data_IF_697341215648
#
_entry.id   IF_697341215648
#
_cell.length_a   1.000
_cell.length_b   1.000
_cell.length_c   1.000
_cell.angle_alpha   90.00
_cell.angle_beta   90.00
_cell.angle_gamma   90.00
#
_symmetry.space_group_name_H-M   'P 1'
#
loop_
_entity.id
_entity.type
_entity.pdbx_description
1 polymer ?
#
# COMPACT_ATOMS: atom_id res chain seq x y z
N UNK A 1 -14.26 -30.41 8.94
CA UNK A 1 -13.28 -29.71 9.55
C UNK A 1 -14.00 -28.31 9.82
N UNK A 2 -14.09 -27.43 11.19
CA UNK A 2 -14.07 -26.13 11.17
C UNK A 2 -13.07 -25.68 11.01
N UNK A 3 -13.08 -24.28 10.33
CA UNK A 3 -11.86 -23.14 9.77
C UNK A 3 -12.71 -22.03 10.07
N UNK A 4 -11.23 -21.07 11.32
CA UNK A 4 -11.65 -20.08 11.20
C UNK A 4 -10.68 -18.96 10.63
N UNK A 5 -11.17 -18.19 10.02
CA UNK A 5 -10.83 -16.68 9.48
C UNK A 5 -10.98 -15.23 10.09
N UNK A 6 -10.33 -14.94 10.37
CA UNK A 6 -10.10 -13.38 10.95
C UNK A 6 -9.63 -12.57 9.55
N UNK A 7 -10.62 -11.93 9.51
CA UNK A 7 -10.82 -10.48 8.66
C UNK A 7 -10.61 -9.19 8.95
N UNK A 8 -9.14 -8.71 8.58
CA UNK A 8 -9.09 -7.54 9.05
C UNK A 8 -10.06 -6.37 8.93
N UNK A 9 -10.93 -5.76 7.92
CA UNK A 9 -11.64 -5.03 7.61
C UNK A 9 -12.91 -5.42 7.12
N UNK A 10 -13.90 -4.73 7.10
CA UNK A 10 -15.56 -4.91 6.64
C UNK A 10 -15.61 -5.21 4.98
N UNK A 11 -14.65 -4.47 4.38
CA UNK A 11 -14.23 -5.17 2.66
C UNK A 11 -14.00 -6.34 2.44
N UNK A 12 -13.24 -6.62 3.01
CA UNK A 12 -12.89 -8.60 2.89
C UNK A 12 -13.91 -8.85 3.44
N UNK A 13 -14.77 -8.42 4.61
CA UNK A 13 -16.00 -9.08 4.83
C UNK A 13 -17.18 -9.72 3.94
N UNK A 14 -17.11 -8.25 3.12
CA UNK A 14 -18.00 -8.10 2.53
C UNK A 14 -18.06 -8.73 1.11
N UNK A 15 -16.92 -8.59 0.51
CA UNK A 15 -16.53 -9.07 -0.70
C UNK A 15 -15.88 -10.05 -1.11
N UNK A 16 -14.80 -10.72 -0.31
CA UNK A 16 -14.58 -11.93 0.08
C UNK A 16 -14.72 -13.18 1.09
N UNK A 17 -15.42 -12.86 1.90
CA UNK A 17 -15.65 -13.73 2.84
C UNK A 17 -17.76 -14.58 1.90
N UNK A 18 -18.29 -13.97 1.03
CA UNK A 18 -18.96 -14.70 -0.03
C UNK A 18 -18.81 -15.54 -0.89
N UNK A 19 -17.72 -15.18 -1.39
CA UNK A 19 -16.75 -15.77 -2.52
C UNK A 19 -16.19 -16.76 -2.36
N UNK A 20 -15.60 -16.59 -1.05
CA UNK A 20 -14.96 -18.01 -0.49
C UNK A 20 -16.09 -18.92 -0.30
N UNK A 21 -17.28 -18.77 0.35
CA UNK A 21 -18.29 -19.70 0.41
C UNK A 21 -18.59 -20.24 -0.27
N UNK A 22 -18.71 -19.69 -1.67
CA UNK A 22 -19.47 -19.85 -2.79
C UNK A 22 -18.18 -21.19 -3.39
N UNK A 23 -16.82 -21.25 -3.36
CA UNK A 23 -16.13 -21.57 -3.45
C UNK A 23 -16.22 -23.09 -3.26
N UNK A 24 -16.49 -23.00 -1.64
CA UNK A 24 -16.38 -23.92 -0.58
C UNK A 24 -17.55 -24.65 -0.11
N UNK A 25 -18.74 -24.64 -0.72
CA UNK A 25 -20.33 -24.84 0.01
C UNK A 25 -20.42 -25.89 0.51
N UNK A 26 -19.45 -26.86 0.96
CA UNK A 26 -19.32 -28.08 1.85
C UNK A 26 -18.36 -27.69 2.88
N UNK A 27 -17.64 -26.90 3.27
CA UNK A 27 -16.98 -26.42 4.14
C UNK A 27 -17.43 -25.79 5.45
N UNK A 28 -17.39 -26.11 6.05
CA UNK A 28 -17.31 -25.29 7.67
C UNK A 28 -16.62 -24.07 7.78
N UNK A 29 -16.70 -22.84 7.43
CA UNK A 29 -15.79 -21.85 7.38
C UNK A 29 -16.37 -20.87 8.07
N UNK A 30 -15.95 -20.46 9.41
CA UNK A 30 -16.11 -19.43 9.94
C UNK A 30 -15.74 -17.85 9.77
N UNK A 31 -16.07 -16.76 9.06
CA UNK A 31 -15.33 -15.54 9.45
C UNK A 31 -15.47 -14.80 10.78
N UNK A 32 -14.27 -14.08 11.24
CA UNK A 32 -14.28 -13.75 12.17
C UNK A 32 -14.26 -11.79 11.52
N UNK A 33 -15.01 -10.97 11.99
CA UNK A 33 -14.63 -9.56 11.22
C UNK A 33 -13.80 -9.09 12.41
N UNK A 34 -12.45 -8.28 12.41
CA UNK A 34 -11.75 -7.65 13.05
C UNK A 34 -12.15 -5.98 12.93
N UNK A 35 -11.70 -5.57 14.54
CA UNK A 35 -11.84 -4.54 14.01
C UNK A 35 -10.63 -3.01 13.72
N UNK A 36 -10.47 -2.71 12.92
CA UNK A 36 -9.64 -1.71 12.61
C UNK A 36 -8.76 -1.18 13.49
N UNK A 37 -9.56 -1.05 14.92
CA UNK A 37 -9.11 -0.47 15.96
C UNK A 37 -8.63 -1.54 17.40
N UNK A 38 -9.23 -2.93 16.29
CA UNK A 38 -8.87 -3.93 17.38
C UNK A 38 -7.07 -5.06 17.07
N UNK A 39 -6.31 -4.85 18.28
CA UNK A 39 -5.23 -5.05 18.14
C UNK A 39 -5.62 -6.84 18.59
N UNK A 40 -5.08 -7.04 17.21
CA UNK A 40 -5.08 -8.70 16.90
C UNK A 40 -4.31 -9.63 18.31
N UNK A 41 -3.69 -9.10 18.85
CA UNK A 41 -2.91 -9.28 19.84
C UNK A 41 -4.03 -9.47 21.58
N UNK A 42 -4.51 -7.85 21.23
CA UNK A 42 -5.22 -8.31 22.59
C UNK A 42 -6.47 -9.13 22.57
N UNK A 43 -7.26 -9.64 21.45
CA UNK A 43 -7.99 -10.71 20.99
C UNK A 43 -7.93 -11.98 21.21
N UNK A 44 -6.13 -12.25 20.91
CA UNK A 44 -6.08 -13.62 21.21
C UNK A 44 -5.31 -14.22 22.68
N UNK A 45 -5.05 -13.13 23.15
CA UNK A 45 -4.50 -12.77 24.53
C UNK A 45 -5.49 -13.28 25.60
N UNK A 46 -7.17 -12.80 25.11
CA UNK A 46 -8.38 -12.72 25.32
C UNK A 46 -9.24 -14.04 25.88
N UNK A 47 -8.69 -14.55 24.26
CA UNK A 47 -9.24 -16.08 23.99
C UNK A 47 -8.67 -17.67 23.94
N UNK A 48 -7.51 -16.94 24.40
CA UNK A 48 -6.67 -18.51 24.61
C UNK A 48 -6.33 -18.86 23.32
N UNK A 49 -7.22 -18.61 22.12
CA UNK A 49 -7.17 -19.38 20.67
C UNK A 49 -6.89 -18.41 19.35
N UNK A 50 -5.69 -18.71 18.59
CA UNK A 50 -5.91 -17.92 17.50
C UNK A 50 -6.67 -18.25 16.30
N UNK A 51 -6.85 -17.63 15.31
CA UNK A 51 -7.70 -18.26 14.63
C UNK A 51 -6.73 -18.88 13.43
N UNK A 52 -7.08 -19.62 12.90
CA UNK A 52 -6.73 -20.86 11.76
C UNK A 52 -6.02 -19.94 11.07
N UNK A 53 -6.51 -18.94 10.34
CA UNK A 53 -6.04 -17.75 9.21
C UNK A 53 -6.30 -16.66 10.23
N UNK A 54 -5.46 -15.71 9.88
CA UNK A 54 -5.54 -13.72 10.08
C UNK A 54 -5.17 -13.03 9.43
N UNK A 55 -5.76 -12.24 9.25
CA UNK A 55 -5.04 -11.32 8.50
C UNK A 55 -4.85 -9.88 8.60
N UNK A 56 -3.71 -9.34 8.43
CA UNK A 56 -3.58 -7.76 8.92
C UNK A 56 -3.14 -6.69 8.45
N UNK A 57 -3.64 -5.45 8.50
CA UNK A 57 -3.12 -4.50 7.47
C UNK A 57 -2.02 -4.18 7.10
N UNK A 58 -1.43 -3.81 8.77
CA UNK A 58 0.18 -3.92 8.90
C UNK A 58 0.71 -4.65 10.19
N UNK A 59 1.71 -5.19 10.19
CA UNK A 59 2.48 -5.63 11.59
C UNK A 59 3.17 -4.68 11.65
N UNK A 60 3.34 -4.27 13.60
CA UNK A 60 4.28 -3.69 13.61
C UNK A 60 5.99 -4.63 14.23
N UNK A 61 6.71 -4.36 13.75
CA UNK A 61 7.79 -5.53 14.54
C UNK A 61 7.70 -6.38 15.74
N UNK A 62 6.84 -5.67 16.51
CA UNK A 62 6.50 -6.26 18.31
C UNK A 62 5.57 -7.41 17.53
N UNK A 63 4.71 -6.71 17.25
CA UNK A 63 3.39 -8.26 16.81
C UNK A 63 4.10 -8.87 16.03
N UNK A 64 4.79 -8.81 14.89
CA UNK A 64 5.17 -9.90 14.50
C UNK A 64 5.91 -10.90 15.26
N UNK A 65 7.13 -10.29 15.94
CA UNK A 65 7.96 -11.05 17.04
C UNK A 65 6.89 -11.87 17.90
N UNK A 66 6.40 -11.28 18.29
CA UNK A 66 4.96 -11.88 19.59
C UNK A 66 4.02 -12.64 19.03
N UNK A 67 3.98 -12.76 17.28
CA UNK A 67 3.16 -14.27 16.91
C UNK A 67 4.03 -14.93 16.49
N UNK A 68 5.23 -15.15 16.37
CA UNK A 68 6.23 -15.36 15.76
C UNK A 68 6.13 -17.27 16.29
N UNK A 69 5.70 -17.27 17.52
CA UNK A 69 5.75 -18.58 18.15
C UNK A 69 4.54 -19.56 17.32
N UNK A 70 3.57 -19.01 17.28
CA UNK A 70 1.96 -19.35 16.98
C UNK A 70 1.96 -19.89 15.13
N UNK A 71 2.56 -18.54 14.34
CA UNK A 71 2.87 -18.86 13.23
C UNK A 71 3.57 -19.97 12.62
N UNK A 72 2.97 -20.13 11.21
CA UNK A 72 3.43 -21.62 10.20
C UNK A 72 4.29 -20.62 9.49
N UNK A 73 5.18 -21.88 9.00
CA UNK A 73 6.67 -21.10 7.94
C UNK A 73 6.19 -21.99 6.74
N UNK A 74 5.62 -20.78 5.98
CA UNK A 74 5.63 -21.16 4.44
C UNK A 74 6.41 -20.98 3.32
N UNK A 75 7.41 -21.32 4.08
CA UNK A 75 8.90 -21.72 2.86
C UNK A 75 8.89 -22.85 1.86
N UNK A 76 8.42 -24.04 2.22
CA UNK A 76 8.53 -25.40 2.44
C UNK A 76 6.89 -25.67 1.13
N UNK A 77 6.20 -24.72 1.38
CA UNK A 77 4.31 -24.83 0.54
C UNK A 77 4.56 -24.51 -0.56
N UNK A 78 4.12 -24.60 -1.32
CA UNK A 78 3.84 -24.19 -2.81
C UNK A 78 3.58 -22.92 -3.42
N UNK A 79 2.76 -22.30 -2.57
CA UNK A 79 1.63 -21.01 -2.90
C UNK A 79 2.78 -20.02 -2.77
N UNK A 80 4.21 -20.21 -2.05
CA UNK A 80 4.90 -18.78 -2.35
C UNK A 80 5.40 -18.56 -3.67
N UNK A 81 5.37 -20.07 -4.42
CA UNK A 81 6.54 -19.97 -5.76
C UNK A 81 5.45 -19.35 -6.49
N UNK A 82 3.92 -18.68 -6.34
CA UNK A 82 3.17 -18.06 -6.88
C UNK A 82 3.26 -16.56 -6.72
N UNK A 83 4.55 -15.93 -5.94
CA UNK A 83 4.18 -14.92 -5.34
C UNK A 83 5.70 -14.33 -6.10
N UNK A 84 6.11 -13.10 -6.70
CA UNK A 84 7.20 -12.68 -6.91
C UNK A 84 8.49 -12.45 -6.16
N UNK A 85 9.42 -12.84 -6.02
CA UNK A 85 11.05 -13.46 -5.19
C UNK A 85 11.09 -11.91 -4.30
N UNK A 86 10.67 -10.70 -4.60
CA UNK A 86 11.08 -9.44 -4.21
C UNK A 86 9.67 -9.24 -2.73
N UNK A 87 8.77 -9.43 -2.82
CA UNK A 87 7.55 -10.04 -2.71
C UNK A 87 7.26 -10.78 -1.11
N UNK A 88 8.44 -11.74 -1.55
CA UNK A 88 8.18 -13.21 -0.37
C UNK A 88 9.31 -12.46 0.74
N UNK A 89 10.79 -11.95 -0.36
CA UNK A 89 11.80 -11.37 0.47
C UNK A 89 11.75 -10.77 1.58
N UNK A 90 10.35 -9.59 1.45
CA UNK A 90 10.53 -8.62 2.18
C UNK A 90 10.11 -9.58 3.61
N UNK A 91 9.43 -10.74 3.65
CA UNK A 91 9.04 -11.18 4.64
C UNK A 91 9.33 -12.22 5.63
N UNK A 92 10.42 -12.54 4.76
CA UNK A 92 11.98 -13.57 5.54
C UNK A 92 12.16 -12.74 6.70
N UNK A 93 12.14 -13.71 8.28
CA UNK A 93 12.68 -13.68 9.42
C UNK A 93 13.93 -13.61 9.61
N UNK A 94 14.92 -13.73 10.60
CA UNK A 94 16.39 -13.81 11.31
C UNK A 94 16.16 -15.82 10.67
N UNK A 95 15.53 -16.31 10.99
CA UNK A 95 15.34 -17.70 10.79
C UNK A 95 15.18 -18.34 9.31
N UNK A 96 15.41 -17.25 8.96
CA UNK A 96 14.89 -17.46 6.73
C UNK A 96 13.68 -18.46 6.98
N UNK A 97 12.46 -17.88 7.68
CA UNK A 97 11.29 -18.75 8.01
C UNK A 97 10.36 -17.71 7.04
N UNK A 98 8.72 -17.57 6.42
CA UNK A 98 8.23 -16.55 5.76
C UNK A 98 7.01 -16.88 6.83
N UNK A 99 6.80 -16.18 7.67
CA UNK A 99 5.30 -16.58 8.04
C UNK A 99 3.98 -15.67 7.79
N UNK A 100 4.17 -14.70 7.25
CA UNK A 100 3.44 -13.72 6.50
C UNK A 100 3.68 -13.68 5.33
N UNK A 101 2.33 -13.92 4.33
CA UNK A 101 2.48 -13.25 2.57
C UNK A 101 1.81 -12.25 2.85
N UNK A 102 1.84 -11.35 1.43
CA UNK A 102 0.78 -10.20 1.26
C UNK A 102 -0.33 -10.56 0.47
N UNK A 103 -1.56 -10.44 1.11
CA UNK A 103 -2.57 -10.54 -0.03
C UNK A 103 -2.31 -9.90 -1.20
N UNK A 104 -1.88 -8.62 -1.13
CA UNK A 104 -2.24 -7.51 -2.32
C UNK A 104 -1.01 -6.72 -1.98
N UNK A 105 -0.54 -5.62 -3.04
CA UNK A 105 0.04 -4.32 -2.67
C UNK A 105 -0.94 -3.11 -3.10
N UNK A 106 -1.01 -2.15 -2.03
CA UNK A 106 -1.66 -1.06 -2.04
C UNK A 106 -0.41 0.41 -2.68
N UNK A 107 -0.73 0.72 -3.88
CA UNK A 107 0.00 1.84 -4.45
C UNK A 107 -0.13 2.90 -4.28
N UNK A 108 0.73 3.97 -3.80
CA UNK A 108 0.40 5.12 -3.50
C UNK A 108 0.85 6.34 -4.58
N UNK A 109 0.28 6.98 -5.07
CA UNK A 109 0.48 7.70 -6.27
C UNK A 109 0.18 9.14 -6.39
N UNK A 110 0.26 10.10 -7.19
CA UNK A 110 -0.43 11.37 -7.21
C UNK A 110 -1.68 11.31 -8.09
N UNK A 111 -2.89 11.97 -7.67
CA UNK A 111 -4.00 11.89 -7.97
C UNK A 111 -4.60 13.13 -8.78
N UNK A 112 -4.40 13.17 -10.39
CA UNK A 112 -4.67 14.40 -10.89
C UNK A 112 -5.61 14.69 -11.61
N UNK A 113 -6.60 15.82 -11.42
CA UNK A 113 -7.34 16.14 -12.36
C UNK A 113 -7.70 16.48 -13.36
N UNK A 114 -7.46 15.28 -14.41
CA UNK A 114 -6.93 15.70 -15.58
C UNK A 114 -7.72 16.68 -16.33
N UNK A 115 -9.28 16.81 -16.35
CA UNK A 115 -10.11 17.83 -16.62
C UNK A 115 -9.78 19.09 -16.48
N UNK A 116 -9.15 19.51 -15.27
CA UNK A 116 -8.47 21.02 -15.03
C UNK A 116 -7.59 20.89 -16.28
N UNK A 117 -6.44 19.85 -16.00
CA UNK A 117 -5.42 20.08 -17.06
C UNK A 117 -5.62 20.10 -18.39
N UNK A 118 -6.79 19.55 -18.98
CA UNK A 118 -7.62 19.80 -20.22
C UNK A 118 -7.64 21.25 -20.53
N UNK A 119 -8.66 21.97 -19.38
CA UNK A 119 -9.10 23.09 -19.23
C UNK A 119 -8.02 23.94 -19.14
N UNK A 120 -6.97 24.17 -19.34
CA UNK A 120 -6.09 25.12 -18.39
C UNK A 120 -4.73 24.79 -20.11
N UNK A 121 -4.98 23.56 -20.75
CA UNK A 121 -3.97 23.11 -21.76
C UNK A 121 -2.47 22.93 -21.29
N UNK A 122 -2.53 22.82 -19.89
CA UNK A 122 -1.55 22.26 -19.43
C UNK A 122 -0.78 20.71 -19.14
N UNK A 123 0.16 20.31 -19.91
CA UNK A 123 0.73 19.04 -20.20
C UNK A 123 0.87 17.94 -18.93
N UNK A 124 0.16 16.55 -18.65
CA UNK A 124 0.18 15.88 -17.70
C UNK A 124 2.03 15.21 -18.12
N UNK A 125 2.14 15.80 -16.75
CA UNK A 125 3.96 15.54 -16.47
C UNK A 125 4.26 14.50 -16.67
N UNK A 126 5.33 14.01 -17.31
CA UNK A 126 5.98 12.63 -17.51
C UNK A 126 7.66 12.82 -16.70
N UNK A 127 8.18 13.49 -16.52
CA UNK A 127 9.00 14.06 -15.45
C UNK A 127 8.99 14.60 -14.87
N UNK A 128 10.41 15.30 -13.44
CA UNK A 128 10.01 16.31 -12.53
C UNK A 128 9.97 17.28 -13.30
N UNK A 129 10.91 17.83 -14.26
CA UNK A 129 10.71 18.96 -14.85
C UNK A 129 9.52 19.57 -15.37
N UNK A 130 8.73 18.35 -16.36
CA UNK A 130 7.51 18.79 -16.20
C UNK A 130 6.09 18.71 -15.72
N UNK A 131 6.79 18.00 -14.20
CA UNK A 131 5.73 18.66 -13.35
C UNK A 131 5.95 19.72 -12.14
N UNK A 132 7.36 20.24 -12.27
CA UNK A 132 7.30 21.69 -11.96
C UNK A 132 6.54 22.86 -12.31
N UNK A 133 6.91 22.99 -13.60
CA UNK A 133 6.47 23.57 -15.06
C UNK A 133 4.94 23.43 -15.08
N UNK A 134 3.90 22.48 -14.63
CA UNK A 134 2.69 22.42 -14.52
C UNK A 134 2.71 23.09 -13.08
N UNK A 135 2.97 22.68 -12.34
CA UNK A 135 3.08 23.40 -10.95
C UNK A 135 2.88 25.12 -11.13
N UNK A 136 3.82 25.22 -11.66
CA UNK A 136 4.10 27.01 -11.94
C UNK A 136 2.58 27.73 -12.71
N UNK A 137 2.04 26.60 -14.19
CA UNK A 137 1.75 27.26 -14.59
C UNK A 137 0.02 27.08 -13.96
N UNK A 138 -0.49 26.02 -12.90
CA UNK A 138 -1.32 26.27 -11.64
C UNK A 138 -1.68 27.31 -11.29
N UNK A 139 -0.32 27.49 -10.43
CA UNK A 139 -0.22 28.37 -9.64
C UNK A 139 -0.42 30.14 -10.40
N UNK A 140 0.14 30.37 -11.62
CA UNK A 140 -0.22 31.44 -12.14
C UNK A 140 -1.65 31.55 -12.47
N UNK A 141 -2.09 31.00 -12.36
CA UNK A 141 -3.87 30.67 -12.85
C UNK A 141 -4.50 30.67 -11.70
N UNK A 142 -3.98 31.02 -10.35
CA UNK A 142 -4.77 30.88 -9.36
C UNK A 142 -4.94 29.58 -8.85
N UNK A 143 -5.17 28.78 -9.20
CA UNK A 143 -4.89 27.12 -8.78
C UNK A 143 -3.89 26.95 -7.77
N UNK A 144 -4.31 25.70 -6.80
CA UNK A 144 -3.00 25.57 -5.59
C UNK A 144 -2.57 24.30 -6.99
N UNK A 145 -1.54 23.82 -7.02
CA UNK A 145 -0.59 22.63 -7.70
C UNK A 145 -1.23 21.67 -7.23
N UNK A 146 -0.94 21.77 -5.52
CA UNK A 146 -0.93 20.39 -4.98
C UNK A 146 -1.56 20.59 -3.73
N UNK A 147 -2.73 19.87 -3.06
CA UNK A 147 -3.09 19.93 -2.02
C UNK A 147 -3.18 18.55 -0.80
N UNK A 148 -2.59 18.90 0.13
CA UNK A 148 -2.37 17.72 1.20
C UNK A 148 -2.79 17.57 2.34
N UNK A 149 -3.32 16.73 3.34
CA UNK A 149 -3.27 17.03 4.34
C UNK A 149 -2.08 17.12 5.38
N UNK A 150 -1.21 17.80 5.12
CA UNK A 150 -0.16 17.95 6.03
C UNK A 150 -0.58 17.69 7.50
N UNK A 151 -1.59 18.51 7.62
CA UNK A 151 -1.64 18.78 9.40
C UNK A 151 -1.98 17.50 10.05
N UNK A 152 -2.15 16.64 9.26
CA UNK A 152 -2.12 14.99 9.69
C UNK A 152 -0.45 13.88 9.65
N UNK A 153 -0.16 13.30 10.96
CA UNK A 153 1.07 13.57 10.81
C UNK A 153 1.61 11.49 10.01
N UNK A 154 0.41 11.24 9.68
CA UNK A 154 1.22 10.19 8.65
C UNK A 154 1.38 11.03 7.51
N UNK A 155 0.48 12.10 7.01
CA UNK A 155 0.60 12.51 5.65
C UNK A 155 2.22 13.33 5.62
N UNK A 156 2.95 13.72 6.57
CA UNK A 156 4.00 14.26 6.53
C UNK A 156 5.05 13.40 6.29
N UNK A 157 4.84 11.86 6.43
CA UNK A 157 5.74 10.75 6.56
C UNK A 157 5.81 10.48 4.66
N UNK A 158 4.51 10.49 3.97
CA UNK A 158 4.23 10.17 2.87
C UNK A 158 5.12 11.25 2.21
N UNK A 159 4.38 12.83 2.16
CA UNK A 159 5.25 13.77 1.54
C UNK A 159 7.01 13.41 1.05
N UNK A 160 7.45 13.01 2.30
CA UNK A 160 9.13 13.20 2.57
C UNK A 160 9.25 11.79 1.52
N UNK A 161 8.56 10.83 1.57
CA UNK A 161 8.30 9.42 1.07
C UNK A 161 8.40 9.98 -0.41
N UNK A 162 7.74 10.47 -1.09
CA UNK A 162 7.34 10.75 -2.61
C UNK A 162 8.26 11.99 -2.97
N UNK A 163 8.70 12.44 -2.28
CA UNK A 163 9.75 13.76 -2.46
C UNK A 163 10.59 13.38 -2.87
N UNK A 164 11.39 12.43 -1.95
CA UNK A 164 12.99 12.06 -2.12
C UNK A 164 12.94 10.11 -2.08
N UNK A 165 12.01 9.56 -3.40
CA UNK A 165 11.43 8.57 -3.88
C UNK A 165 13.09 8.03 -4.04
N UNK A 166 13.91 8.44 -4.92
CA UNK A 166 15.00 8.32 -5.30
C UNK A 166 15.95 8.29 -4.32
N UNK A 167 16.54 8.37 -3.42
CA UNK A 167 17.28 8.30 -2.31
C UNK A 167 16.35 7.22 -1.22
N UNK A 168 15.70 7.25 -1.11
CA UNK A 168 15.34 5.66 -0.25
C UNK A 168 15.21 4.22 -1.15
N UNK A 169 15.22 4.25 -2.40
CA UNK A 169 15.77 3.51 -3.81
C UNK A 169 16.93 3.26 -3.33
N UNK A 170 18.11 4.22 -3.07
CA UNK A 170 19.27 3.85 -3.62
C UNK A 170 19.96 3.18 -2.57
N UNK A 171 21.30 2.74 -3.31
CA UNK A 171 22.14 1.83 -2.22
C UNK A 171 22.10 2.37 -0.84
N UNK A 172 22.10 3.76 -0.31
CA UNK A 172 22.84 4.18 0.79
C UNK A 172 21.01 3.93 1.14
N UNK A 173 19.97 4.20 0.66
CA UNK A 173 18.65 3.87 1.38
C UNK A 173 18.48 2.85 1.67
N UNK A 174 18.71 2.00 1.05
CA UNK A 174 18.52 0.76 1.01
C UNK A 174 18.80 0.03 2.14
N UNK A 175 20.21 0.50 2.47
CA UNK A 175 21.15 0.03 3.63
C UNK A 175 20.80 0.71 4.96
N UNK A 176 20.49 1.63 4.83
CA UNK A 176 19.41 2.78 6.15
C UNK A 176 18.40 2.13 6.15
N UNK A 177 17.29 1.50 5.50
CA UNK A 177 15.80 1.13 5.78
C UNK A 177 16.15 -0.62 6.49
N UNK A 178 17.02 -1.53 5.61
CA UNK A 178 17.37 -2.37 6.45
C UNK A 178 18.65 -2.69 7.86
N UNK A 179 19.13 -1.34 7.99
CA UNK A 179 19.69 -1.31 9.15
C UNK A 179 17.83 -0.62 10.31
N UNK A 180 17.34 -0.19 9.64
CA UNK A 180 16.06 0.55 10.37
C UNK A 180 15.53 -0.46 11.10
N UNK A 181 15.43 -1.70 10.27
CA UNK A 181 14.07 -3.23 10.73
C UNK A 181 14.76 -4.00 11.42
N UNK A 182 16.49 -3.93 11.36
CA UNK A 182 17.30 -4.95 12.26
C UNK A 182 17.70 -4.31 13.11
N UNK A 183 17.98 -3.35 13.18
CA UNK A 183 18.73 -2.33 14.30
C UNK A 183 18.27 -0.61 14.86
N UNK A 184 17.20 -0.85 14.92
CA UNK A 184 16.15 0.48 15.17
C UNK A 184 17.01 1.61 16.30
N UNK A 185 17.41 0.80 17.24
CA UNK A 185 17.93 1.46 18.45
C UNK A 185 19.34 2.14 17.84
N UNK A 186 20.11 1.69 16.94
CA UNK A 186 21.47 1.88 16.41
C UNK A 186 21.67 2.68 15.29
N UNK A 187 20.32 3.00 14.53
CA UNK A 187 20.10 3.77 12.91
C UNK A 187 19.96 5.13 13.39
N UNK A 188 20.91 6.29 12.27
CA UNK A 188 20.66 7.38 13.03
C UNK A 188 20.25 7.84 11.60
N UNK A 189 19.88 9.34 12.02
CA UNK A 189 19.58 10.58 10.73
C UNK A 189 20.74 11.09 10.55
N UNK A 190 21.68 10.20 9.70
CA UNK A 190 22.90 10.94 9.60
C UNK A 190 23.19 12.48 8.42
N UNK A 191 24.20 12.72 8.01
CA UNK A 191 24.17 14.13 7.64
C UNK A 191 24.20 14.08 6.06
N UNK A 192 24.65 12.61 6.07
CA UNK A 192 24.80 12.58 4.30
C UNK A 192 23.31 12.32 3.39
N UNK A 193 22.38 11.11 4.24
CA UNK A 193 21.82 10.68 3.27
C UNK A 193 20.71 11.52 3.30
N UNK A 194 20.18 11.55 4.87
CA UNK A 194 19.11 12.26 5.52
C UNK A 194 19.04 14.31 4.88
N UNK A 195 20.06 14.48 4.76
CA UNK A 195 20.53 15.64 4.35
C UNK A 195 19.96 16.05 2.87
N UNK A 196 20.08 14.78 2.17
CA UNK A 196 19.78 14.80 0.71
C UNK A 196 18.45 14.86 0.92
N UNK A 197 18.03 13.67 1.67
CA UNK A 197 16.01 13.15 1.32
C UNK A 197 16.03 15.11 1.99
N UNK A 198 16.19 15.50 3.39
CA UNK A 198 15.51 17.02 3.66
C UNK A 198 15.52 17.76 2.15
N UNK A 199 17.03 17.90 2.15
CA UNK A 199 16.92 18.86 0.96
C UNK A 199 16.06 18.88 -0.95
N UNK A 200 15.45 17.48 -1.44
CA UNK A 200 14.80 17.10 -2.16
C UNK A 200 13.32 17.70 -1.57
N UNK A 201 12.91 16.96 -0.19
CA UNK A 201 11.89 17.40 0.24
C UNK A 201 10.96 18.43 0.25
N UNK A 202 12.19 19.36 0.98
CA UNK A 202 12.08 21.06 0.95
C UNK A 202 11.98 21.46 -0.58
N UNK A 203 12.67 21.20 -1.82
CA UNK A 203 12.27 21.38 -3.08
C UNK A 203 11.47 21.11 -3.51
N UNK A 204 11.10 19.75 -3.25
CA UNK A 204 9.52 19.15 -3.70
C UNK A 204 8.25 20.09 -3.16
N UNK A 205 8.40 20.65 -1.94
CA UNK A 205 7.35 20.85 -1.59
C UNK A 205 7.48 22.79 -2.13
N UNK A 206 8.70 23.36 -2.33
CA UNK A 206 8.44 24.36 -2.99
C UNK A 206 8.26 24.81 -4.56
N UNK A 207 8.80 23.66 -4.91
CA UNK A 207 8.42 23.68 -6.23
C UNK A 207 7.12 23.10 -6.77
N UNK A 208 6.18 22.61 -5.84
CA UNK A 208 4.61 22.14 -5.67
C UNK A 208 3.94 23.30 -4.94
N UNK A 209 4.32 24.56 -4.78
CA UNK A 209 3.92 25.83 -3.73
C UNK A 209 3.31 25.42 -2.46
N UNK A 210 3.68 24.76 -2.04
CA UNK A 210 3.33 24.23 -0.62
C UNK A 210 3.68 25.94 0.44
N UNK A 211 2.74 26.60 1.40
CA UNK A 211 3.10 27.36 1.81
C UNK A 211 2.71 27.00 3.78
N UNK A 212 3.14 27.95 4.42
CA UNK A 212 3.14 27.98 6.19
C UNK A 212 1.38 27.50 6.21
N UNK A 213 0.83 27.61 5.87
CA UNK A 213 -0.49 27.50 5.74
C UNK A 213 -1.21 25.98 5.85
N UNK A 214 -0.40 25.56 5.10
CA UNK A 214 -0.55 23.97 3.84
C UNK A 214 0.09 22.90 5.45
N UNK A 215 0.97 23.08 6.56
CA UNK A 215 0.80 22.37 7.54
C UNK A 215 -0.40 22.30 8.39
N UNK A 216 -1.26 23.08 8.45
CA UNK A 216 -2.32 22.84 9.46
C UNK A 216 -3.80 22.41 8.34
N UNK A 217 -3.56 21.84 7.66
CA UNK A 217 -4.48 21.10 6.52
C UNK A 217 -4.49 20.00 6.82
N UNK A 218 -6.51 19.47 7.40
CA UNK A 218 -6.28 18.24 7.78
C UNK A 218 -7.25 17.60 6.24
N UNK A 219 -7.01 16.50 6.28
CA UNK A 219 -7.89 15.82 5.30
C UNK A 219 -8.95 16.09 4.69
N UNK A 220 -10.09 16.54 5.42
CA UNK A 220 -11.56 16.69 4.92
C UNK A 220 -11.24 18.31 3.83
N UNK A 221 -10.37 19.34 4.72
CA UNK A 221 -10.15 20.67 4.19
C UNK A 221 -9.36 20.36 2.77
N UNK A 222 -7.97 19.31 2.56
CA UNK A 222 -7.47 19.08 1.87
C UNK A 222 -8.06 18.50 0.43
N UNK A 223 -8.75 17.61 1.39
CA UNK A 223 -9.97 16.62 0.00
C UNK A 223 -11.10 17.80 -0.41
N UNK A 224 -11.84 18.53 0.15
CA UNK A 224 -12.17 19.66 -0.31
C UNK A 224 -11.36 20.52 -1.53
N UNK A 225 -10.98 20.78 -0.84
CA UNK A 225 -9.81 21.86 -2.25
C UNK A 225 -9.81 21.15 -3.28
N UNK A 226 -9.67 19.89 -2.97
CA UNK A 226 -9.59 18.88 -4.59
C UNK A 226 -10.56 19.04 -5.33
N UNK A 227 -11.53 18.64 -4.71
CA UNK A 227 -12.95 18.05 -4.88
C UNK A 227 -13.75 19.71 -5.48
N UNK A 228 -13.60 20.49 -5.30
CA UNK A 228 -13.85 21.62 -5.83
C UNK A 228 -13.34 22.32 -7.09
N UNK A 229 -12.15 21.98 -7.31
CA UNK A 229 -11.44 21.85 -8.26
C UNK A 229 -10.41 23.48 -7.61
N UNK A 230 -10.23 23.21 -6.90
CA UNK A 230 -9.11 24.75 -6.59
C UNK A 230 -7.79 24.29 -5.75
N UNK A 231 -7.52 22.57 -6.29
CA UNK A 231 -6.05 21.94 -6.63
C UNK A 231 -6.33 21.16 -7.68
N UNK A 232 -5.06 21.29 -8.42
CA UNK A 232 -4.70 20.58 -9.19
C UNK A 232 -4.72 19.20 -8.93
N UNK A 233 -3.84 18.40 -7.77
CA UNK A 233 -3.38 17.28 -8.18
C UNK A 233 -3.31 17.31 -6.17
N UNK A 234 -3.65 15.88 -6.12
CA UNK A 234 -4.31 15.39 -4.46
C UNK A 234 -2.78 14.09 -4.83
N UNK A 235 -2.88 13.86 -2.92
CA UNK A 235 -1.66 12.72 -3.22
C UNK A 235 -2.94 11.33 -2.71
N UNK A 236 -2.72 10.29 -2.64
CA UNK A 236 -3.44 9.05 -1.76
C UNK A 236 -3.55 7.70 -2.97
N UNK A 237 -4.09 6.54 -2.24
CA UNK A 237 -4.12 5.58 -2.70
C UNK A 237 -5.22 5.20 -3.46
N UNK A 238 -5.52 4.37 -4.12
CA UNK A 238 -6.80 4.08 -4.87
C UNK A 238 -8.03 4.12 -4.32
N UNK A 239 -8.60 3.65 -3.24
CA UNK A 239 -9.47 3.69 -2.42
C UNK A 239 -9.69 5.36 -2.09
N UNK A 240 -8.63 6.33 -2.14
CA UNK A 240 -9.00 7.98 -2.40
C UNK A 240 -9.49 7.99 -3.44
N UNK A 241 -8.40 7.84 -4.32
CA UNK A 241 -9.37 7.78 -5.89
C UNK A 241 -10.55 7.68 -5.88
N UNK A 242 -11.15 6.61 -5.69
CA UNK A 242 -12.36 5.96 -5.99
C UNK A 242 -13.46 6.83 -5.19
N UNK A 243 -12.97 7.26 -3.74
CA UNK A 243 -14.19 7.92 -3.75
C UNK A 243 -13.97 9.36 -3.69
N UNK A 244 -12.97 9.93 -4.34
CA UNK A 244 -12.99 11.42 -5.05
C UNK A 244 -14.14 11.49 -6.03
N UNK A 245 -13.73 10.35 -7.19
CA UNK A 245 -14.45 9.94 -8.30
C UNK A 245 -15.84 9.92 -8.15
N UNK A 246 -16.49 9.86 -6.96
CA UNK A 246 -17.93 9.64 -6.86
C UNK A 246 -18.12 11.14 -7.15
N UNK A 247 -17.65 11.82 -6.22
CA UNK A 247 -17.54 13.09 -5.59
C UNK A 247 -17.57 14.21 -6.70
N UNK A 248 -17.39 13.92 -8.15
CA UNK A 248 -16.42 14.67 -8.65
C UNK A 248 -17.11 14.40 -10.46
N UNK A 249 -17.84 14.95 -11.15
CA UNK A 249 -17.56 15.63 -12.40
C UNK A 249 -16.71 15.87 -12.73
N UNK A 250 -15.62 14.92 -13.03
CA UNK A 250 -14.22 14.84 -13.67
C UNK A 250 -13.30 13.87 -14.04
N UNK A 251 -12.74 13.69 -15.07
CA UNK A 251 -11.72 12.46 -15.35
C UNK A 251 -10.34 12.66 -14.88
N UNK A 252 -10.00 11.82 -13.81
CA UNK A 252 -8.86 11.78 -12.67
C UNK A 252 -8.36 10.66 -13.40
N UNK A 253 -6.64 10.74 -13.17
CA UNK A 253 -5.81 9.76 -13.74
C UNK A 253 -4.85 9.40 -11.80
N UNK A 254 -4.08 8.37 -12.20
CA UNK A 254 -3.01 8.52 -11.63
C UNK A 254 -1.60 9.12 -12.43
N UNK A 255 -1.00 9.72 -11.69
CA UNK A 255 0.71 9.85 -12.05
C UNK A 255 1.67 9.51 -10.85
N UNK A 256 2.96 9.14 -11.45
CA UNK A 256 3.83 8.53 -10.66
C UNK A 256 4.28 9.29 -9.84
N UNK A 257 5.09 9.56 -8.76
CA UNK A 257 6.25 10.22 -8.75
C UNK A 257 7.73 10.13 -9.03
N UNK A 258 8.09 11.52 -9.38
CA UNK A 258 9.17 11.77 -9.86
C UNK A 258 10.39 11.75 -9.13
N UNK A 259 11.59 11.51 -9.69
CA UNK A 259 12.79 11.60 -8.93
C UNK A 259 13.28 12.53 -9.38
N UNK A 260 14.15 13.72 -8.26
CA UNK A 260 14.61 14.85 -8.91
C UNK A 260 16.08 15.47 -9.54
N UNK A 261 16.76 13.83 -8.85
CA UNK A 261 18.15 13.74 -9.25
C UNK A 261 18.15 12.41 -10.74
N UNK A 262 17.24 11.86 -11.69
CA UNK A 262 17.24 11.18 -12.10
C UNK A 262 16.01 11.13 -13.47
N UNK A 263 15.93 10.66 -14.42
CA UNK A 263 14.80 10.83 -15.37
C UNK A 263 13.63 9.41 -14.62
N UNK A 264 13.83 8.76 -13.82
CA UNK A 264 13.19 8.16 -13.04
C UNK A 264 11.73 8.28 -12.79
N UNK A 265 10.66 7.23 -12.61
CA UNK A 265 9.36 7.61 -11.84
C UNK A 265 8.90 6.57 -10.89
N UNK A 266 8.41 6.13 -10.14
CA UNK A 266 7.92 5.75 -9.05
C UNK A 266 6.58 5.33 -8.72
N UNK A 267 6.04 4.55 -8.48
CA UNK A 267 4.65 4.12 -7.78
C UNK A 267 5.11 3.80 -6.51
N UNK A 268 5.33 4.15 -5.39
CA UNK A 268 5.04 3.66 -3.99
C UNK A 268 4.13 2.91 -3.74
N UNK A 269 4.49 1.41 -3.26
CA UNK A 269 3.62 0.20 -3.00
C UNK A 269 3.75 -0.30 -1.44
N UNK A 270 2.84 0.15 -0.84
CA UNK A 270 2.73 -0.80 0.76
C UNK A 270 2.50 -1.83 0.52
N UNK A 271 3.17 -3.23 0.96
CA UNK A 271 2.01 -4.44 1.15
C UNK A 271 1.35 -4.43 2.03
N UNK A 272 0.07 -4.55 1.78
CA UNK A 272 -1.23 -4.27 2.81
C UNK A 272 -1.99 -4.99 2.66
N UNK A 273 -2.66 -5.72 3.30
CA UNK A 273 -3.50 -7.22 3.70
C UNK A 273 -2.46 -8.35 4.05
N UNK A 274 -2.06 -8.38 5.14
CA UNK A 274 -1.05 -9.51 4.75
C UNK A 274 -1.86 -10.72 5.91
N UNK A 275 -1.34 -11.68 5.11
CA UNK A 275 -1.76 -13.41 5.91
C UNK A 275 -0.80 -14.13 6.52
N UNK A 276 -1.32 -14.72 7.70
CA UNK A 276 -0.91 -15.56 8.30
C UNK A 276 -1.67 -16.82 8.82
N UNK A 277 -1.02 -17.86 8.76
CA UNK A 277 -1.49 -19.21 9.41
C UNK A 277 -1.04 -19.45 10.71
N UNK A 278 -2.40 -20.20 11.45
CA UNK A 278 -1.94 -20.74 13.00
C UNK A 278 -1.10 -22.24 12.41
N UNK A 279 0.03 -22.60 12.99
CA UNK A 279 0.99 -23.70 12.74
C UNK A 279 0.30 -25.05 13.30
N UNK A 280 -0.53 -24.60 14.49
CA UNK A 280 -1.98 -25.70 14.34
C UNK A 280 -2.35 -26.76 13.24
N UNK A 281 -2.45 -25.59 12.11
CA UNK A 281 -2.58 -26.32 10.98
C UNK A 281 -1.91 -27.71 10.51
N UNK A 282 -0.68 -27.51 10.58
CA UNK A 282 0.29 -28.53 10.42
C UNK A 282 -0.03 -29.63 10.55
N UNK A 283 -1.23 -30.03 11.87
CA UNK A 283 -1.18 -31.13 12.89
C UNK A 283 -2.67 -31.85 11.87
N UNK A 284 -3.56 -30.66 10.90
CA UNK A 284 -4.64 -31.59 10.46
C UNK A 284 -4.34 -31.01 8.61
N UNK A 285 -3.87 -32.34 7.83
CA UNK A 285 -3.45 -32.21 6.68
C UNK A 285 -5.03 -31.75 5.65
N UNK A 286 -6.08 -32.21 6.09
CA UNK A 286 -7.53 -31.34 5.43
C UNK A 286 -8.10 -30.05 5.75
N UNK A 287 -8.03 -29.95 7.04
CA UNK A 287 -8.16 -27.99 7.23
C UNK A 287 -6.53 -27.44 6.40
N UNK A 288 -5.37 -27.98 6.70
CA UNK A 288 -4.08 -27.11 5.92
C UNK A 288 -4.89 -27.29 4.54
N UNK A 289 -5.09 -28.06 3.55
CA UNK A 289 -5.50 -27.75 2.33
C UNK A 289 -6.49 -26.72 2.27
N UNK A 290 -7.31 -26.92 2.90
CA UNK A 290 -8.70 -25.94 2.98
C UNK A 290 -7.97 -24.56 3.04
N UNK A 291 -7.15 -24.19 3.96
CA UNK A 291 -6.54 -23.12 4.62
C UNK A 291 -5.82 -22.26 3.13
N UNK A 292 -5.07 -23.56 2.42
CA UNK A 292 -4.47 -22.98 1.48
C UNK A 292 -5.11 -22.66 -0.06
N UNK A 293 -6.71 -23.15 0.40
CA UNK A 293 -7.40 -22.95 -0.80
C UNK A 293 -7.80 -21.52 -0.67
N UNK A 294 -8.06 -21.45 0.74
CA UNK A 294 -8.82 -20.14 0.66
C UNK A 294 -7.75 -18.84 0.65
N UNK A 295 -5.99 -19.38 0.66
CA UNK A 295 -5.42 -18.33 0.34
C UNK A 295 -4.82 -17.93 -1.21
N UNK A 296 -5.32 -18.94 -1.82
CA UNK A 296 -5.65 -19.20 -3.49
C UNK A 296 -6.20 -18.64 -3.87
N UNK A 297 -7.60 -18.57 -3.28
CA UNK A 297 -9.21 -17.78 -3.96
C UNK A 297 -8.53 -16.20 -3.82
N UNK A 298 -7.57 -15.84 -2.40
CA UNK A 298 -7.52 -14.16 -1.87
C UNK A 298 -6.65 -13.95 -2.81
N UNK A 299 -6.05 -14.53 -3.74
CA UNK A 299 -4.47 -14.09 -4.41
C UNK A 299 -4.87 -14.15 -6.22
N UNK A 300 -5.68 -15.17 -6.22
CA UNK A 300 -6.25 -15.45 -7.74
C UNK A 300 -7.03 -13.70 -8.43
N UNK A 301 -6.92 -13.98 -9.67
CA UNK A 301 -7.65 -12.89 -10.55
C UNK A 301 -9.04 -12.15 -10.08
N UNK A 302 -9.91 -13.05 -9.64
CA UNK A 302 -11.10 -12.45 -8.96
C UNK A 302 -11.05 -12.04 -7.47
N UNK A 303 -10.04 -12.76 -6.95
CA UNK A 303 -9.88 -12.44 -5.20
C UNK A 303 -9.56 -10.85 -5.45
N UNK A 304 -8.50 -10.69 -6.08
CA UNK A 304 -8.02 -9.64 -6.41
C UNK A 304 -8.73 -8.26 -7.02
N UNK A 305 -9.52 -8.66 -7.90
CA UNK A 305 -10.92 -8.26 -8.38
C UNK A 305 -12.14 -7.24 -7.32
N UNK A 306 -12.18 -8.56 -6.39
CA UNK A 306 -13.43 -8.28 -4.72
C UNK A 306 -12.24 -7.81 -4.28
N UNK A 307 -11.13 -7.70 -3.81
CA UNK A 307 -10.38 -7.02 -2.75
C UNK A 307 -9.82 -5.65 -3.22
N UNK A 308 -10.01 -5.29 -4.88
CA UNK A 308 -9.70 -4.02 -5.20
C UNK A 308 -11.27 -3.00 -5.20
N UNK A 309 -12.34 -3.90 -5.32
CA UNK A 309 -13.18 -3.34 -5.33
C UNK A 309 -13.76 -1.70 -5.97
N UNK A 310 -13.13 -1.94 -7.23
CA UNK A 310 -13.24 -0.90 -8.30
C UNK A 310 -11.82 -0.01 -8.24
N UNK A 311 -11.14 -0.15 -6.94
CA UNK A 311 -10.08 1.12 -6.77
C UNK A 311 -8.75 1.06 -6.73
N UNK A 312 -8.41 -0.22 -7.57
CA UNK A 312 -7.37 -1.10 -8.01
C UNK A 312 -6.48 -1.24 -6.90
N UNK A 313 -5.17 -2.74 -6.92
CA UNK A 313 -4.09 -3.21 -6.17
C UNK A 313 -3.67 -3.58 -7.59
N UNK A 314 -2.17 -3.57 -6.50
CA UNK A 314 -1.06 -4.44 -7.41
C UNK A 314 -1.20 -6.24 -7.02
N UNK A 315 -1.45 -7.08 -7.51
CA UNK A 315 -1.13 -8.53 -7.29
C UNK A 315 0.18 -8.58 -7.18
N UNK A 316 0.36 -9.58 -6.23
CA UNK A 316 1.75 -9.85 -6.40
C UNK A 316 1.95 -11.61 -6.59
N UNK A 317 0.89 -12.09 -6.95
CA UNK A 317 0.57 -13.12 -7.35
C UNK A 317 1.27 -13.37 -9.23
N UNK A 318 2.89 -14.02 -9.59
CA UNK A 318 2.77 -13.88 -10.90
C UNK A 318 2.35 -14.25 -12.01
N UNK A 319 1.13 -14.88 -11.67
CA UNK A 319 0.28 -15.42 -12.80
C UNK A 319 -0.89 -14.68 -12.94
N UNK A 320 -0.78 -13.15 -12.02
CA UNK A 320 -2.10 -12.21 -11.66
C UNK A 320 -2.21 -11.12 -12.32
N UNK A 321 -2.42 -10.37 -13.48
CA UNK A 321 -2.29 -9.16 -13.83
C UNK A 321 -2.64 -8.03 -12.40
N UNK A 322 -1.40 -6.72 -12.52
CA UNK A 322 -1.98 -5.87 -12.02
C UNK A 322 -3.59 -5.26 -12.27
N UNK A 323 -4.44 -4.93 -11.05
CA UNK A 323 -5.81 -4.19 -11.11
C UNK A 323 -5.31 -2.66 -11.70
N UNK A 324 -4.05 -1.92 -11.84
CA UNK A 324 -3.75 -1.33 -12.07
C UNK A 324 -3.42 -0.94 -13.48
N UNK A 325 -4.11 -0.36 -14.39
CA UNK A 325 -3.16 -0.39 -16.04
C UNK A 325 -3.51 0.54 -16.19
N UNK A 326 -4.29 2.03 -15.37
CA UNK A 326 -4.43 2.77 -15.95
C UNK A 326 -2.64 4.04 -16.13
N UNK A 327 -1.59 3.51 -15.26
CA UNK A 327 -0.49 3.55 -14.80
C UNK A 327 0.37 3.51 -16.19
N UNK A 328 1.15 3.82 -16.98
CA UNK A 328 1.60 3.66 -18.05
C UNK A 328 3.24 2.71 -18.01
N UNK A 329 3.71 1.81 -18.15
CA UNK A 329 4.53 0.37 -17.96
C UNK A 329 4.69 0.18 -16.88
N UNK A 330 3.73 0.39 -15.97
CA UNK A 330 3.62 -0.08 -14.42
C UNK A 330 3.70 -1.88 -14.16
N UNK A 331 3.02 -2.44 -15.39
CA UNK A 331 2.81 -3.86 -15.13
C UNK A 331 4.10 -4.94 -15.82
N UNK A 332 4.79 -4.59 -16.39
CA UNK A 332 6.07 -4.33 -17.04
C UNK A 332 7.41 -4.26 -15.57
N UNK A 333 7.23 -3.00 -15.02
CA UNK A 333 7.88 -2.63 -13.99
C UNK A 333 7.77 -3.75 -12.90
N UNK A 334 6.85 -4.27 -12.57
CA UNK A 334 5.91 -5.34 -11.19
C UNK A 334 6.80 -6.35 -12.06
N UNK A 335 6.81 -6.80 -13.14
CA UNK A 335 7.75 -8.27 -13.90
C UNK A 335 8.91 -8.74 -13.31
N UNK A 336 9.80 -7.14 -13.56
CA UNK A 336 11.01 -7.35 -14.09
C UNK A 336 12.21 -6.67 -12.67
N UNK A 337 11.37 -6.39 -11.35
CA UNK A 337 11.61 -6.10 -10.18
C UNK A 337 11.87 -7.79 -9.44
#
# INVERSE_FOLDING_TARGET
DHLTVYLWENRLMKNIAPYIHEQFPDQDIEFIIGNNDTDLYSYFKEHDELPDIITVRRFSGTDAQDLQPYLMDFASYDVVSKYYSYAVQYYKNEEDEIQWLPICGIPQTIIANKTLFDQYGIKIPENYEEYVQACQQFYDNGIKPYSMDLGEDWSNNEIIQAAAIGEFTSLDGIEWRNGAETAADEVKFDDTLWKRIFSETSQFLKDSHFGKEDINIDINTGTQMFVEGKSAVFHGHPTVMQQLQKQMDAELIRIPYFSQTSDESYVYMTPSLNIAFNKNLEKDREKLDTALDVLDCMISEEGQKLIADGSGVISLNTDVPTMMQDVPGLEEEIKNN
#
